data_IF_880033218281
#
_entry.id   IF_880033218281
#
_cell.length_a   1.000
_cell.length_b   1.000
_cell.length_c   1.000
_cell.angle_alpha   90.00
_cell.angle_beta   90.00
_cell.angle_gamma   90.00
#
_symmetry.space_group_name_H-M   'P 1'
#
loop_
_entity.id
_entity.type
_entity.pdbx_description
1 polymer ?
#
# COMPACT_ATOMS: atom_id res chain seq x y z
N UNK A 1 2.37 -1.24 32.21
CA UNK A 1 3.30 -2.04 31.77
C UNK A 1 4.78 -1.38 31.54
N UNK A 2 5.92 -2.19 31.91
CA UNK A 2 7.61 -1.41 32.05
C UNK A 2 8.11 -1.62 30.64
N UNK A 3 8.30 -0.84 29.86
CA UNK A 3 8.66 -1.04 28.54
C UNK A 3 9.79 -1.97 28.91
N UNK A 4 10.36 -3.16 27.72
CA UNK A 4 11.70 -3.51 28.03
C UNK A 4 12.97 -2.91 27.66
N UNK A 5 14.15 -2.36 28.56
CA UNK A 5 15.20 -1.67 27.83
C UNK A 5 15.15 -2.38 26.40
N UNK A 6 15.88 -3.42 25.93
CA UNK A 6 15.74 -4.30 24.71
C UNK A 6 15.07 -3.35 23.47
N UNK A 7 13.58 -3.53 23.91
CA UNK A 7 12.80 -3.09 23.33
C UNK A 7 12.80 -1.88 22.54
N UNK A 8 13.35 -0.89 23.44
CA UNK A 8 13.51 0.96 23.45
C UNK A 8 14.38 1.10 22.53
N UNK A 9 16.02 0.02 22.69
CA UNK A 9 17.30 -0.19 21.98
C UNK A 9 17.01 -0.57 20.12
N UNK A 10 15.85 -1.33 20.12
CA UNK A 10 15.35 -2.12 18.87
C UNK A 10 14.54 -1.28 18.07
N UNK A 11 13.41 -0.43 18.60
CA UNK A 11 12.89 1.01 18.17
C UNK A 11 14.05 2.10 18.08
N UNK A 12 14.96 2.12 18.69
CA UNK A 12 15.78 3.41 18.39
C UNK A 12 16.80 2.89 17.28
N UNK A 13 17.32 1.91 16.90
CA UNK A 13 18.03 1.34 15.78
C UNK A 13 17.32 1.44 14.87
N UNK A 14 16.29 0.92 14.65
CA UNK A 14 15.10 0.78 13.38
C UNK A 14 14.73 2.22 12.80
N UNK A 15 14.17 3.25 14.03
CA UNK A 15 14.26 5.00 13.74
C UNK A 15 15.37 5.05 13.40
N UNK A 16 16.32 5.47 13.72
CA UNK A 16 17.74 6.06 13.25
C UNK A 16 18.36 5.39 11.77
N UNK A 17 17.94 3.92 11.39
CA UNK A 17 18.15 3.72 10.07
C UNK A 17 17.43 4.13 9.35
N UNK A 18 16.25 4.06 9.63
CA UNK A 18 15.04 4.90 8.41
C UNK A 18 15.52 5.96 8.63
N UNK A 19 16.08 6.85 9.65
CA UNK A 19 16.12 8.67 9.28
C UNK A 19 16.90 8.28 8.07
N UNK A 20 18.54 7.77 8.59
CA UNK A 20 19.65 7.80 7.69
C UNK A 20 19.41 7.35 5.90
N UNK A 21 18.72 6.35 6.02
CA UNK A 21 18.10 6.37 4.70
C UNK A 21 17.21 7.20 3.90
N UNK A 22 16.33 7.64 4.57
CA UNK A 22 15.03 9.27 4.27
C UNK A 22 16.47 10.05 4.15
N UNK A 23 17.35 10.56 4.72
CA UNK A 23 18.65 11.69 4.86
C UNK A 23 19.15 11.51 3.18
N UNK A 24 19.35 10.18 3.16
CA UNK A 24 20.34 9.61 1.84
C UNK A 24 19.67 10.30 1.05
N UNK A 25 18.38 9.38 0.51
CA UNK A 25 17.40 10.05 -0.50
C UNK A 25 16.91 11.51 -0.81
N UNK A 26 16.60 11.92 0.67
CA UNK A 26 16.23 13.40 0.67
C UNK A 26 17.59 14.23 0.48
N UNK A 27 19.02 13.94 0.48
CA UNK A 27 19.82 14.61 -0.11
C UNK A 27 20.15 14.73 -1.10
N UNK A 28 19.92 13.36 -1.92
CA UNK A 28 20.02 13.25 -3.58
C UNK A 28 19.01 14.32 -4.59
N UNK A 29 17.85 14.26 -3.34
CA UNK A 29 16.64 15.27 -4.08
C UNK A 29 16.75 16.36 -4.03
N UNK A 30 17.46 17.12 -2.64
CA UNK A 30 17.67 18.35 -2.26
C UNK A 30 18.90 18.86 -3.31
N UNK A 31 20.04 17.63 -3.45
CA UNK A 31 21.08 18.62 -4.67
C UNK A 31 20.52 18.68 -6.13
N UNK A 32 19.45 17.96 -6.41
CA UNK A 32 18.82 17.77 -7.78
C UNK A 32 18.12 19.09 -7.57
N UNK A 33 17.34 19.27 -6.77
CA UNK A 33 16.56 20.52 -6.74
C UNK A 33 17.01 21.65 -6.19
N UNK A 34 18.04 22.34 -5.75
CA UNK A 34 19.24 23.19 -5.38
C UNK A 34 19.40 23.50 -6.95
N UNK A 35 19.61 22.53 -8.19
CA UNK A 35 20.42 22.73 -9.23
C UNK A 35 19.47 22.76 -10.22
N UNK A 36 18.18 22.49 -10.21
CA UNK A 36 16.96 22.79 -11.08
C UNK A 36 15.91 24.17 -10.67
N UNK A 37 15.83 24.19 -9.41
CA UNK A 37 14.39 25.02 -9.17
C UNK A 37 15.00 26.60 -8.69
N UNK A 38 15.13 28.04 -9.26
CA UNK A 38 14.82 29.43 -9.32
C UNK A 38 14.64 29.57 -7.63
N UNK A 39 14.93 29.88 -6.77
CA UNK A 39 14.52 30.31 -5.41
C UNK A 39 14.62 28.84 -4.12
N UNK A 40 15.68 27.73 -4.95
CA UNK A 40 15.33 27.24 -3.78
C UNK A 40 15.64 27.51 -2.56
N UNK A 41 14.76 26.63 -1.33
CA UNK A 41 15.14 26.82 -0.07
C UNK A 41 15.53 25.58 0.97
N UNK A 42 16.36 25.37 1.12
CA UNK A 42 16.69 23.93 2.44
C UNK A 42 14.80 23.69 3.10
N UNK A 43 14.75 24.51 3.68
CA UNK A 43 13.74 24.55 4.60
C UNK A 43 12.61 24.63 4.18
N UNK A 44 12.07 24.92 2.37
CA UNK A 44 11.43 24.89 1.85
C UNK A 44 11.34 23.51 1.41
N UNK A 45 12.43 22.64 1.36
CA UNK A 45 12.09 21.19 0.80
C UNK A 45 12.59 20.16 1.88
N UNK A 46 13.04 20.72 3.10
CA UNK A 46 13.31 19.68 4.25
C UNK A 46 12.34 19.13 5.21
N UNK A 47 11.01 20.60 5.23
CA UNK A 47 10.14 19.96 5.93
C UNK A 47 8.92 19.09 5.35
N UNK A 48 8.41 19.95 3.95
CA UNK A 48 7.49 18.82 3.60
C UNK A 48 8.03 17.52 3.23
N UNK A 49 9.31 17.10 2.98
CA UNK A 49 10.04 15.87 2.86
C UNK A 49 9.65 14.79 3.85
N UNK A 50 10.35 16.15 5.00
CA UNK A 50 9.96 14.66 6.37
C UNK A 50 8.44 14.61 6.56
N UNK A 51 7.76 15.02 6.61
CA UNK A 51 6.20 15.09 6.83
C UNK A 51 6.12 14.07 5.74
N UNK A 52 6.72 13.50 4.73
CA UNK A 52 5.92 12.75 3.74
C UNK A 52 6.69 11.60 4.32
N UNK A 53 8.11 11.64 4.66
CA UNK A 53 8.80 10.65 4.85
C UNK A 53 8.48 9.93 6.31
N UNK A 54 8.14 10.49 7.24
CA UNK A 54 7.42 10.38 8.59
C UNK A 54 6.03 9.92 8.13
N UNK A 55 5.35 10.59 7.37
CA UNK A 55 3.76 10.55 6.96
C UNK A 55 2.91 9.37 7.07
N UNK A 56 3.37 8.12 7.14
CA UNK A 56 2.70 6.78 7.89
C UNK A 56 2.50 6.56 8.93
N UNK A 57 4.16 6.82 10.01
CA UNK A 57 4.05 6.85 11.60
C UNK A 57 3.44 8.08 11.81
N UNK A 58 3.48 9.31 11.59
CA UNK A 58 2.67 10.42 12.18
C UNK A 58 0.96 10.06 11.88
N UNK A 59 0.80 9.52 10.44
CA UNK A 59 -0.91 9.32 10.48
C UNK A 59 -1.63 8.46 11.15
N UNK A 60 -0.56 7.46 12.13
CA UNK A 60 -0.78 6.44 13.18
C UNK A 60 -1.18 7.22 14.22
N UNK A 61 -0.99 8.58 14.83
CA UNK A 61 -0.74 8.61 15.79
C UNK A 61 -2.31 9.42 16.11
N UNK A 62 -3.12 9.06 17.51
CA UNK A 62 -4.36 9.28 17.71
C UNK A 62 -4.72 10.87 17.15
N UNK A 63 -5.47 11.54 16.61
CA UNK A 63 -5.54 13.18 16.16
C UNK A 63 -7.11 13.63 16.96
N UNK A 64 -7.42 14.45 17.42
CA UNK A 64 -8.41 14.98 17.52
C UNK A 64 -9.56 15.08 16.11
N UNK A 65 -10.70 14.85 16.47
CA UNK A 65 -11.63 14.41 15.61
C UNK A 65 -11.03 16.35 14.25
N UNK A 66 -10.89 17.09 14.38
CA UNK A 66 -10.78 17.86 13.64
C UNK A 66 -9.37 17.50 12.55
N UNK A 67 -8.68 16.58 13.10
CA UNK A 67 -7.33 16.48 12.54
C UNK A 67 -7.46 15.15 11.50
N UNK A 68 -8.43 14.81 12.19
CA UNK A 68 -8.32 13.56 11.74
C UNK A 68 -8.13 13.01 10.22
N UNK A 69 -9.09 14.18 8.97
CA UNK A 69 -8.90 14.01 7.68
C UNK A 69 -7.25 14.27 6.96
N UNK A 70 -6.39 15.14 7.75
CA UNK A 70 -5.06 15.55 7.80
C UNK A 70 -4.39 14.36 7.85
N UNK A 71 -4.18 13.54 9.08
CA UNK A 71 -3.84 12.10 9.71
C UNK A 71 -3.88 10.96 8.34
N UNK A 72 -5.45 11.32 8.37
CA UNK A 72 -5.44 9.92 7.11
C UNK A 72 -4.79 10.64 5.56
N UNK A 73 -4.75 11.98 5.33
CA UNK A 73 -3.98 12.79 4.13
C UNK A 73 -2.35 11.64 4.13
N UNK A 74 -1.61 12.17 5.51
CA UNK A 74 -0.68 11.87 5.99
C UNK A 74 -0.45 10.48 5.75
N UNK A 75 -0.92 9.68 6.47
CA UNK A 75 -1.02 8.16 6.05
C UNK A 75 -0.77 7.41 4.63
N UNK A 76 -1.50 8.21 4.33
CA UNK A 76 -2.17 7.90 2.39
C UNK A 76 -0.41 7.67 2.01
N UNK A 77 -0.47 9.22 1.76
CA UNK A 77 1.12 10.49 1.40
C UNK A 77 2.26 9.22 1.77
N UNK A 78 2.48 9.17 2.82
CA UNK A 78 3.36 8.28 3.67
C UNK A 78 3.63 7.01 3.15
N UNK A 79 2.01 5.93 3.00
CA UNK A 79 2.25 4.77 2.72
C UNK A 79 2.97 4.83 1.17
N UNK A 80 2.55 5.84 0.16
CA UNK A 80 3.19 5.76 -1.20
C UNK A 80 4.69 5.98 -1.46
N UNK A 81 4.74 6.71 -0.14
CA UNK A 81 6.82 7.19 0.02
C UNK A 81 7.27 6.50 0.59
N UNK A 82 6.46 5.22 0.72
CA UNK A 82 7.47 3.90 1.41
C UNK A 82 8.16 3.20 0.03
N UNK A 83 7.09 2.99 -1.04
CA UNK A 83 7.58 2.44 -1.72
C UNK A 83 8.68 3.52 -3.13
N UNK A 84 8.46 4.37 -2.47
CA UNK A 84 9.70 5.93 -3.60
C UNK A 84 10.81 5.64 -2.75
N UNK A 85 10.82 5.33 -1.19
CA UNK A 85 12.15 5.56 -0.37
C UNK A 85 13.01 4.04 -0.85
N UNK A 86 12.14 2.59 -1.09
CA UNK A 86 12.85 1.83 -1.38
C UNK A 86 13.09 1.74 -3.11
N UNK A 87 12.21 1.83 -3.92
CA UNK A 87 12.95 2.23 -5.28
C UNK A 87 14.10 3.10 -5.05
N UNK A 88 13.69 4.58 -4.42
CA UNK A 88 14.78 5.64 -4.57
C UNK A 88 16.15 5.11 -4.29
N UNK A 89 16.39 4.27 -3.18
CA UNK A 89 17.46 3.75 -2.27
C UNK A 89 18.18 2.76 -3.70
N UNK A 90 17.36 2.28 -4.17
CA UNK A 90 18.42 1.30 -4.93
C UNK A 90 18.63 1.86 -5.97
N UNK A 91 18.17 2.88 -7.25
CA UNK A 91 18.36 3.69 -7.82
C UNK A 91 19.32 4.87 -8.15
N UNK A 92 19.23 5.38 -6.09
CA UNK A 92 20.43 5.89 -5.83
C UNK A 92 21.91 5.66 -5.97
N UNK A 93 21.42 4.40 -5.61
CA UNK A 93 22.75 3.76 -4.87
C UNK A 93 23.43 2.76 -6.55
N UNK A 94 22.60 2.96 -7.39
CA UNK A 94 23.38 2.59 -8.96
C UNK A 94 23.89 3.98 -9.28
N UNK A 95 23.15 5.42 -8.94
CA UNK A 95 23.63 6.54 -9.82
C UNK A 95 24.88 6.76 -8.82
N UNK A 96 25.43 6.26 -7.62
CA UNK A 96 26.49 6.52 -6.88
C UNK A 96 27.34 5.94 -7.44
N UNK A 97 27.03 4.69 -7.71
CA UNK A 97 28.52 3.75 -8.24
C UNK A 97 29.09 4.74 -9.22
N UNK A 98 28.17 4.97 -10.09
CA UNK A 98 28.58 5.57 -11.61
C UNK A 98 28.88 7.33 -11.16
N UNK A 99 28.70 7.93 -10.16
CA UNK A 99 29.13 9.15 -9.39
C UNK A 99 30.24 8.59 -9.13
N UNK A 100 30.91 7.37 -8.26
CA UNK A 100 32.18 6.96 -7.75
C UNK A 100 33.22 7.20 -8.92
N UNK A 101 32.61 6.34 -10.04
CA UNK A 101 34.11 6.18 -10.79
C UNK A 101 34.24 7.44 -11.51
N UNK A 102 33.34 8.25 -11.99
CA UNK A 102 33.27 9.80 -12.35
C UNK A 102 34.30 10.66 -11.33
N UNK A 103 34.26 10.53 -10.07
CA UNK A 103 34.96 11.19 -9.40
C UNK A 103 36.48 10.97 -8.53
N UNK A 104 36.60 9.87 -9.21
CA UNK A 104 37.62 9.07 -9.10
C UNK A 104 38.61 9.22 -10.57
N UNK A 105 37.80 9.82 -11.71
CA UNK A 105 38.31 10.24 -12.70
C UNK A 105 38.42 11.65 -13.50
N UNK A 106 37.31 12.02 -13.46
CA UNK A 106 37.47 13.57 -14.29
C UNK A 106 36.36 14.48 -13.27
N UNK A 107 36.03 14.08 -12.07
CA UNK A 107 35.00 14.77 -11.03
C UNK A 107 33.85 14.67 -11.60
N UNK A 108 32.80 15.03 -10.60
CA UNK A 108 31.08 15.13 -10.71
C UNK A 108 31.18 16.34 -11.18
N UNK A 109 30.24 16.53 -12.43
CA UNK A 109 29.28 17.41 -13.29
C UNK A 109 28.12 17.94 -12.51
N UNK A 110 27.77 18.98 -12.38
CA UNK A 110 26.75 19.21 -12.25
C UNK A 110 25.26 18.97 -13.35
N UNK A 111 26.05 18.85 -14.58
CA UNK A 111 25.37 17.81 -15.93
C UNK A 111 24.63 16.48 -14.77
N UNK A 112 25.87 16.30 -14.30
CA UNK A 112 26.13 14.81 -13.96
C UNK A 112 24.64 14.39 -12.70
N UNK A 113 24.33 15.25 -11.91
CA UNK A 113 23.35 15.93 -10.39
C UNK A 113 22.15 15.68 -11.14
N UNK A 114 22.19 17.01 -12.48
CA UNK A 114 20.95 17.40 -13.56
C UNK A 114 20.19 15.95 -13.50
N UNK A 115 21.12 15.31 -14.37
CA UNK A 115 21.00 14.29 -15.48
C UNK A 115 20.34 12.84 -14.64
N UNK A 116 21.20 12.63 -13.48
CA UNK A 116 20.67 11.42 -12.65
C UNK A 116 19.83 11.38 -11.79
N UNK A 117 19.61 12.41 -11.39
CA UNK A 117 18.76 12.78 -10.46
C UNK A 117 17.27 12.92 -11.34
N UNK A 118 17.49 13.62 -12.55
CA UNK A 118 15.91 13.35 -13.21
C UNK A 118 15.35 12.44 -14.11
N UNK A 119 16.91 11.27 -14.29
CA UNK A 119 16.41 10.08 -14.84
C UNK A 119 15.73 9.20 -13.05
N UNK A 120 16.50 8.89 -12.38
CA UNK A 120 15.57 8.82 -10.98
C UNK A 120 14.61 8.87 -10.88
N UNK A 121 14.23 10.28 -11.01
CA UNK A 121 12.63 10.36 -10.40
C UNK A 121 11.46 10.37 -11.44
N UNK A 122 11.99 10.55 -12.67
CA UNK A 122 11.57 10.05 -13.72
C UNK A 122 11.13 8.57 -13.76
N UNK A 123 11.73 7.64 -13.63
CA UNK A 123 11.71 5.79 -13.34
C UNK A 123 11.07 5.90 -12.07
N UNK A 124 10.85 6.33 -11.10
CA UNK A 124 10.53 6.62 -9.59
C UNK A 124 8.94 7.11 -10.19
N UNK A 125 8.62 8.01 -11.06
CA UNK A 125 7.30 8.41 -11.32
C UNK A 125 6.40 7.80 -12.19
N UNK A 126 7.21 6.77 -13.48
CA UNK A 126 7.30 5.74 -14.48
C UNK A 126 6.49 4.45 -13.43
N UNK A 127 7.26 4.27 -12.81
CA UNK A 127 6.74 3.09 -11.78
C UNK A 127 5.49 3.07 -10.93
N UNK A 128 5.77 4.25 -10.41
CA UNK A 128 4.25 4.79 -9.60
C UNK A 128 2.96 4.83 -10.27
N UNK A 129 3.17 5.35 -12.12
CA UNK A 129 1.96 5.11 -12.57
C UNK A 129 1.75 4.34 -12.99
N UNK A 130 2.31 3.29 -13.54
CA UNK A 130 2.64 1.70 -13.75
C UNK A 130 1.94 0.70 -13.08
N UNK A 131 2.29 0.79 -11.98
CA UNK A 131 2.56 0.45 -10.76
C UNK A 131 0.71 0.31 -9.97
N UNK A 132 0.30 1.71 -10.17
CA UNK A 132 -0.99 2.03 -9.54
C UNK A 132 -2.15 1.66 -10.53
N UNK A 133 -1.96 1.92 -11.76
CA UNK A 133 -2.33 1.32 -12.99
C UNK A 133 -3.14 -0.33 -12.47
N UNK A 134 -1.75 -0.91 -12.52
CA UNK A 134 -1.77 -1.99 -12.14
C UNK A 134 -2.95 -2.72 -11.13
N UNK A 135 -2.21 -2.54 -9.57
CA UNK A 135 -2.92 -2.45 -8.81
C UNK A 135 -4.68 -1.94 -8.50
N UNK A 136 -5.46 -1.64 -9.64
CA UNK A 136 -6.46 -0.45 -9.50
C UNK A 136 -7.07 -1.42 -10.48
N UNK A 137 -6.84 -2.24 -11.62
CA UNK A 137 -6.55 -3.47 -12.41
C UNK A 137 -6.91 -4.50 -11.91
N UNK A 138 -8.47 -5.30 -11.56
CA UNK A 138 -8.22 -6.33 -11.02
C UNK A 138 -8.35 -7.50 -12.07
N UNK A 139 -7.34 -8.59 -12.23
CA UNK A 139 -7.17 -9.36 -13.51
C UNK A 139 -7.88 -10.66 -12.85
N UNK A 140 -8.83 -11.09 -13.90
CA UNK A 140 -9.16 -12.74 -13.57
C UNK A 140 -8.70 -13.50 -13.96
N UNK A 141 -7.95 -14.92 -13.20
CA UNK A 141 -6.82 -16.03 -13.49
C UNK A 141 -7.82 -17.28 -13.49
N UNK A 142 -7.94 -17.77 -14.90
CA UNK A 142 -9.22 -19.04 -14.13
C UNK A 142 -8.37 -20.25 -14.36
N UNK A 143 -8.46 -21.07 -13.64
CA UNK A 143 -8.08 -22.68 -13.45
C UNK A 143 -9.15 -23.51 -13.54
N UNK A 144 -8.73 -24.88 -14.30
CA UNK A 144 -9.32 -25.74 -14.14
C UNK A 144 -9.07 -26.82 -13.48
N UNK A 145 -9.88 -27.24 -12.33
CA UNK A 145 -9.78 -28.02 -11.55
C UNK A 145 -10.57 -29.79 -11.45
N UNK A 146 -9.75 -30.43 -11.88
CA UNK A 146 -10.84 -32.21 -11.84
C UNK A 146 -10.69 -32.44 -10.54
N UNK A 147 -11.93 -33.30 -9.73
CA UNK A 147 -11.86 -33.70 -8.49
C UNK A 147 -12.38 -35.11 -9.04
N UNK A 148 -11.69 -36.04 -8.76
CA UNK A 148 -12.66 -37.44 -9.01
C UNK A 148 -13.46 -37.89 -8.25
N UNK A 149 -14.80 -37.09 -7.59
CA UNK A 149 -15.72 -37.60 -6.67
C UNK A 149 -17.39 -37.60 -7.34
N UNK A 150 -17.98 -38.33 -7.17
CA UNK A 150 -19.30 -38.17 -7.73
C UNK A 150 -20.15 -37.01 -7.47
N UNK A 151 -20.46 -36.40 -8.15
CA UNK A 151 -20.95 -35.16 -7.85
C UNK A 151 -22.72 -35.78 -7.05
N UNK A 152 -22.70 -35.20 -6.33
CA UNK A 152 -24.50 -35.16 -5.70
C UNK A 152 -25.33 -34.03 -6.38
N UNK A 153 -26.00 -34.59 -6.62
CA UNK A 153 -27.30 -33.84 -7.35
C UNK A 153 -27.24 -33.84 -9.01
N UNK A 154 -26.15 -34.37 -9.83
CA UNK A 154 -25.74 -34.40 -11.63
C UNK A 154 -25.40 -33.03 -11.97
N UNK A 155 -24.93 -32.17 -10.97
CA UNK A 155 -24.05 -30.87 -11.62
C UNK A 155 -22.58 -31.33 -11.79
N UNK A 156 -21.90 -31.39 -12.35
CA UNK A 156 -20.68 -31.85 -12.97
C UNK A 156 -19.48 -30.78 -12.77
N UNK A 157 -20.09 -29.40 -13.03
CA UNK A 157 -19.35 -28.28 -13.21
C UNK A 157 -19.56 -27.42 -12.45
N UNK A 158 -18.88 -26.55 -11.55
CA UNK A 158 -18.65 -25.96 -10.38
C UNK A 158 -17.64 -24.41 -11.24
N UNK A 159 -18.69 -23.33 -10.66
CA UNK A 159 -17.32 -21.69 -11.40
C UNK A 159 -17.41 -21.48 -9.68
N UNK A 160 -16.53 -21.37 -9.31
CA UNK A 160 -15.71 -20.50 -7.53
C UNK A 160 -14.97 -19.52 -8.04
N UNK A 161 -15.48 -18.81 -7.59
CA UNK A 161 -14.66 -17.32 -7.52
C UNK A 161 -13.94 -17.11 -6.04
N UNK A 162 -12.18 -17.06 -5.75
CA UNK A 162 -12.03 -16.45 -5.06
C UNK A 162 -11.20 -15.51 -4.83
N UNK A 163 -11.23 -14.47 -3.86
CA UNK A 163 -10.62 -13.75 -3.99
C UNK A 163 -10.27 -12.93 -2.44
N UNK A 164 -8.80 -13.12 -2.43
CA UNK A 164 -8.30 -12.93 -0.62
C UNK A 164 -6.96 -11.72 -1.16
N UNK A 165 -6.98 -11.35 0.47
CA UNK A 165 -5.66 -10.23 0.60
C UNK A 165 -6.44 -8.41 -0.26
N UNK A 166 -7.93 -8.47 -0.25
CA UNK A 166 -8.33 -7.35 -0.84
C UNK A 166 -7.56 -6.28 0.42
N UNK A 167 -7.61 -6.08 1.41
CA UNK A 167 -6.80 -5.07 2.33
C UNK A 167 -7.35 -4.17 2.18
N UNK A 168 -8.97 -3.60 2.46
CA UNK A 168 -9.56 -2.97 2.18
C UNK A 168 -9.59 -1.55 3.53
N UNK A 169 -9.44 -0.34 3.09
CA UNK A 169 -8.84 0.40 3.64
C UNK A 169 -8.94 2.02 3.58
N UNK A 170 -7.59 2.72 3.33
CA UNK A 170 -7.46 3.46 3.28
C UNK A 170 -6.75 3.87 1.33
N UNK A 171 -5.85 3.50 1.27
CA UNK A 171 -5.85 3.00 0.06
C UNK A 171 -6.54 2.30 -0.78
N UNK A 172 -6.77 1.05 -0.48
CA UNK A 172 -8.14 0.17 -1.60
C UNK A 172 -9.49 0.70 -0.87
N UNK A 173 -9.91 1.61 -1.47
CA UNK A 173 -11.36 2.17 -1.34
C UNK A 173 -12.18 1.30 -1.96
N UNK A 174 -13.39 1.87 -1.88
CA UNK A 174 -14.72 1.68 -1.44
C UNK A 174 -14.89 1.20 -3.81
N UNK A 175 -14.49 2.45 -4.13
CA UNK A 175 -14.18 2.46 -5.92
C UNK A 175 -13.62 1.10 -6.18
N UNK A 176 -12.24 0.54 -5.52
CA UNK A 176 -11.64 -0.73 -5.88
C UNK A 176 -12.88 -1.76 -5.56
N UNK A 177 -12.93 -2.20 -4.72
CA UNK A 177 -14.22 -2.58 -4.04
C UNK A 177 -14.95 -3.10 -4.89
N UNK A 178 -15.57 -1.85 -5.45
CA UNK A 178 -17.15 -2.25 -6.87
C UNK A 178 -16.90 -2.55 -7.88
N UNK A 179 -15.54 -2.38 -8.27
CA UNK A 179 -14.83 -3.20 -9.44
C UNK A 179 -15.03 -4.65 -8.90
N UNK A 180 -14.06 -4.95 -8.12
CA UNK A 180 -14.04 -6.35 -7.74
C UNK A 180 -15.03 -7.38 -8.21
N UNK A 181 -16.14 -6.27 -6.79
CA UNK A 181 -17.89 -6.70 -6.59
C UNK A 181 -17.88 -6.88 -8.60
N UNK A 182 -18.30 -6.43 -8.84
CA UNK A 182 -18.72 -5.90 -10.37
C UNK A 182 -18.49 -7.29 -11.31
N UNK A 183 -16.45 -7.57 -11.08
CA UNK A 183 -15.94 -8.72 -11.59
C UNK A 183 -16.48 -9.65 -11.29
N UNK A 184 -17.07 -10.29 -10.19
CA UNK A 184 -17.00 -11.31 -10.04
C UNK A 184 -18.34 -11.26 -10.16
N UNK A 185 -19.10 -10.68 -9.88
CA UNK A 185 -20.82 -10.64 -10.33
C UNK A 185 -20.85 -11.10 -11.84
N UNK A 186 -19.98 -10.67 -12.52
CA UNK A 186 -19.85 -11.04 -14.14
C UNK A 186 -19.69 -11.91 -14.44
N UNK A 187 -19.12 -12.80 -13.53
CA UNK A 187 -18.43 -14.24 -13.56
C UNK A 187 -19.68 -15.31 -13.93
N UNK A 188 -20.83 -15.11 -12.78
CA UNK A 188 -21.85 -15.65 -12.25
C UNK A 188 -21.65 -17.01 -11.38
N UNK A 189 -20.62 -16.46 -10.62
CA UNK A 189 -19.97 -18.11 -9.73
C UNK A 189 -21.34 -18.54 -9.43
N UNK A 190 -21.09 -19.84 -8.87
CA UNK A 190 -22.24 -20.89 -8.12
C UNK A 190 -21.37 -20.36 -6.22
N UNK A 191 -20.65 -20.26 -6.33
CA UNK A 191 -20.05 -19.97 -4.99
C UNK A 191 -18.75 -18.87 -5.00
N UNK A 192 -18.63 -18.04 -3.87
CA UNK A 192 -17.93 -17.05 -4.20
C UNK A 192 -17.31 -17.52 -2.14
N UNK A 193 -15.48 -17.85 -2.48
CA UNK A 193 -14.98 -17.67 -1.63
C UNK A 193 -14.23 -16.72 -1.41
N UNK A 194 -13.98 -15.70 -0.01
CA UNK A 194 -13.15 -14.99 0.56
C UNK A 194 -12.05 -16.09 1.80
N UNK A 195 -11.12 -15.83 1.51
CA UNK A 195 -9.99 -16.52 2.29
C UNK A 195 -9.07 -15.45 3.15
N UNK A 196 -9.66 -14.71 3.94
CA UNK A 196 -8.92 -13.89 5.14
C UNK A 196 -8.16 -12.57 3.93
N UNK A 197 -8.10 -11.67 5.14
CA UNK A 197 -7.49 -10.26 4.61
C UNK A 197 -8.31 -9.74 3.94
N UNK A 198 -9.77 -8.83 4.28
CA UNK A 198 -10.87 -8.42 3.08
C UNK A 198 -10.87 -7.15 3.39
N UNK A 199 -10.10 -6.86 5.08
CA UNK A 199 -9.78 -5.69 5.68
C UNK A 199 -8.32 -5.44 5.88
N UNK A 200 -7.74 -3.94 5.79
CA UNK A 200 -6.29 -3.51 6.76
C UNK A 200 -6.59 -3.57 7.63
N UNK A 201 -5.42 -3.50 8.44
CA UNK A 201 -5.57 -3.61 10.09
C UNK A 201 -6.05 -2.62 10.61
N UNK A 202 -7.03 -1.54 10.05
CA UNK A 202 -7.90 -1.04 10.50
C UNK A 202 -9.26 -1.05 10.04
N UNK A 203 -10.32 -1.21 11.12
CA UNK A 203 -11.74 -1.47 10.78
C UNK A 203 -12.39 0.10 10.43
N UNK A 204 -11.59 1.15 10.91
CA UNK A 204 -12.58 2.81 10.61
C UNK A 204 -12.51 2.68 9.27
N UNK A 205 -11.78 2.77 8.33
CA UNK A 205 -12.45 3.31 6.74
C UNK A 205 -13.05 1.95 6.25
N UNK A 206 -13.30 0.75 6.70
CA UNK A 206 -14.04 -0.41 6.40
C UNK A 206 -15.77 0.45 6.83
N UNK A 207 -15.73 0.28 8.22
CA UNK A 207 -16.85 0.99 8.76
C UNK A 207 -17.38 2.65 7.73
N UNK A 208 -17.04 3.73 8.06
CA UNK A 208 -16.64 4.99 7.73
C UNK A 208 -16.99 4.75 6.28
N UNK A 209 -16.50 3.91 5.50
CA UNK A 209 -17.15 4.01 3.73
C UNK A 209 -18.51 2.53 3.57
N UNK A 210 -18.69 2.64 4.56
CA UNK A 210 -19.75 1.12 4.57
C UNK A 210 -19.50 0.05 3.54
N UNK A 211 -18.11 -0.05 3.54
CA UNK A 211 -17.81 -1.15 2.88
C UNK A 211 -18.74 -2.61 2.70
N UNK A 212 -18.98 -2.85 3.98
CA UNK A 212 -19.86 -4.16 4.03
C UNK A 212 -20.97 -4.09 3.03
N UNK A 213 -21.86 -2.93 3.12
CA UNK A 213 -22.77 -3.18 2.16
C UNK A 213 -22.43 -2.92 0.42
N UNK A 214 -20.84 -2.88 0.28
CA UNK A 214 -20.73 -3.22 -0.99
C UNK A 214 -20.42 -4.37 -1.45
N UNK A 215 -20.25 -5.27 -0.41
CA UNK A 215 -19.19 -6.78 -0.33
C UNK A 215 -20.64 -7.62 -0.02
N UNK A 216 -21.83 -7.23 0.89
CA UNK A 216 -23.01 -7.38 0.44
C UNK A 216 -23.57 -7.40 -0.90
N UNK A 217 -23.18 -7.08 -2.40
CA UNK A 217 -24.11 -6.94 -3.06
C UNK A 217 -23.58 -8.07 -4.36
N UNK A 218 -21.90 -9.39 -3.59
CA UNK A 218 -21.70 -10.32 -4.02
C UNK A 218 -22.67 -11.37 -4.19
N UNK A 219 -23.28 -11.68 -5.64
CA UNK A 219 -24.00 -12.89 -5.82
C UNK A 219 -23.24 -14.27 -6.34
N UNK A 220 -23.91 -15.33 -5.49
CA UNK A 220 -23.80 -16.57 -5.59
C UNK A 220 -24.84 -17.41 -5.53
N UNK A 221 -25.19 -18.53 -6.57
CA UNK A 221 -26.00 -19.37 -6.12
C UNK A 221 -26.02 -20.27 -4.78
N UNK A 222 -24.86 -20.56 -4.63
CA UNK A 222 -24.65 -21.16 -3.07
C UNK A 222 -24.01 -20.02 -2.07
N UNK A 223 -24.03 -18.83 -2.24
CA UNK A 223 -23.67 -18.42 -0.99
C UNK A 223 -21.92 -17.79 -1.32
N UNK A 224 -22.01 -16.62 -0.32
CA UNK A 224 -20.36 -16.04 0.03
C UNK A 224 -19.87 -16.72 1.41
N UNK A 225 -18.53 -16.72 1.34
CA UNK A 225 -17.91 -17.24 2.08
C UNK A 225 -16.90 -16.43 3.09
N UNK A 226 -16.85 -16.13 3.85
CA UNK A 226 -15.37 -15.42 4.24
C UNK A 226 -14.65 -16.14 5.47
N UNK A 227 -13.68 -16.19 5.40
CA UNK A 227 -12.73 -16.32 6.95
C UNK A 227 -11.84 -15.12 7.45
N UNK A 228 -11.79 -15.36 8.22
CA UNK A 228 -10.86 -14.07 8.92
C UNK A 228 -8.98 -14.87 8.44
N UNK A 229 -8.00 -13.14 7.68
CA UNK A 229 -6.84 -13.82 7.87
C UNK A 229 -5.99 -13.00 8.86
N UNK A 230 -5.12 -12.75 9.13
CA UNK A 230 -3.64 -12.38 9.84
C UNK A 230 -4.08 -10.77 10.00
N UNK A 231 -4.54 -9.91 8.99
CA UNK A 231 -4.92 -8.52 9.27
C UNK A 231 -6.28 -8.27 10.02
N UNK A 232 -7.04 -9.56 9.30
CA UNK A 232 -8.36 -8.93 10.69
C UNK A 232 -8.01 -9.13 12.30
N UNK A 233 -7.07 -10.43 12.72
CA UNK A 233 -6.48 -10.46 13.80
C UNK A 233 -5.93 -9.17 14.38
N UNK A 234 -4.54 -8.79 12.84
CA UNK A 234 -3.57 -7.48 13.81
C UNK A 234 -4.82 -6.07 14.19
N UNK A 235 -5.92 -6.11 13.44
CA UNK A 235 -6.41 -5.34 13.83
C UNK A 235 -7.39 -5.16 14.81
N UNK A 236 -7.46 -5.72 15.66
CA UNK A 236 -8.08 -6.30 17.41
C UNK A 236 -9.25 -6.00 17.35
N UNK A 237 -10.22 -5.58 15.95
CA UNK A 237 -11.96 -5.49 15.80
C UNK A 237 -12.48 -6.81 15.37
N UNK A 238 -12.08 -7.75 15.74
CA UNK A 238 -12.35 -9.31 14.83
C UNK A 238 -14.23 -8.94 15.35
N UNK A 239 -14.58 -8.63 16.74
CA UNK A 239 -16.32 -8.99 16.45
C UNK A 239 -17.17 -7.65 15.82
N UNK A 240 -16.55 -6.75 15.90
CA UNK A 240 -17.13 -5.34 15.03
C UNK A 240 -16.90 -6.03 13.31
N UNK A 241 -15.87 -6.71 12.90
CA UNK A 241 -16.08 -6.88 11.60
C UNK A 241 -16.83 -7.94 11.46
N UNK A 242 -16.81 -8.78 12.07
CA UNK A 242 -18.11 -10.26 12.10
C UNK A 242 -19.53 -9.53 12.02
N UNK A 243 -19.53 -8.79 13.04
CA UNK A 243 -21.21 -8.25 13.29
C UNK A 243 -21.45 -7.24 11.66
N UNK A 244 -20.85 -6.57 11.36
CA UNK A 244 -20.97 -6.13 10.07
C UNK A 244 -20.98 -6.94 8.69
N UNK A 245 -20.10 -7.76 8.79
CA UNK A 245 -20.45 -8.80 7.72
C UNK A 245 -21.48 -9.61 8.19
N UNK A 246 -22.10 -10.18 9.14
CA UNK A 246 -23.27 -11.30 9.48
C UNK A 246 -24.63 -9.56 8.67
N UNK A 247 -24.49 -8.56 8.78
CA UNK A 247 -25.50 -7.75 8.69
C UNK A 247 -25.92 -7.91 6.95
N UNK A 248 -25.15 -7.92 5.97
CA UNK A 248 -25.57 -8.44 4.60
C UNK A 248 -25.20 -9.81 3.77
N UNK A 249 -25.03 -10.84 4.76
CA UNK A 249 -25.27 -12.02 4.20
C UNK A 249 -24.06 -12.80 4.79
#
# INVERSE_FOLDING_TARGET
>A
MKVQPRFIVLVSLLLTAYSALNFYIGWHVAEWSAAVVIGYSPYGFWIPFALLAYGFLLGRIPLPNALKPAGRLLKVAGSVYIFVMEIGLLLFLLADAVRLVLWLTNGVSEAYIVGSGTVVLGLIALLLLVGSRNAWSPVVRSHELSIDKPADGGKTEWTVAVASDIHLGNLVGRKHLRRLVERINAMKPDLILLPGDVIDDSIEPFLRNQMSRTLGRLQAKHGVYAVLGNHEYYGGHIPEYIEEMRKVG
#
